data_IF_079617601489
#
_entry.id   IF_079617601489
#
_cell.length_a   1.000
_cell.length_b   1.000
_cell.length_c   1.000
_cell.angle_alpha   90.00
_cell.angle_beta   90.00
_cell.angle_gamma   90.00
#
_symmetry.space_group_name_H-M   'P 1'
#
loop_
_entity.id
_entity.type
_entity.pdbx_description
1 polymer ?
#
# COMPACT_ATOMS: atom_id res chain seq x y z
N UNK A 1 17.53 -4.81 3.42
CA UNK A 1 16.63 -4.24 2.68
C UNK A 1 15.40 -4.82 1.74
N UNK A 2 15.28 -6.24 1.83
CA UNK A 2 14.59 -6.97 0.85
C UNK A 2 13.06 -6.70 1.97
N UNK A 3 13.35 -7.06 3.39
CA UNK A 3 11.84 -6.65 4.27
C UNK A 3 11.69 -5.89 4.78
N UNK A 4 12.11 -4.39 4.59
CA UNK A 4 11.72 -3.03 5.06
C UNK A 4 10.96 -2.74 3.70
N UNK A 5 11.69 -2.90 2.16
CA UNK A 5 10.69 -2.39 1.11
C UNK A 5 9.30 -3.35 1.13
N UNK A 6 9.29 -4.59 1.83
CA UNK A 6 8.41 -4.83 2.53
C UNK A 6 6.74 -4.33 2.95
N UNK A 7 7.60 -3.69 4.37
CA UNK A 7 6.60 -3.15 5.07
C UNK A 7 6.48 -1.45 4.21
N UNK A 8 7.33 -1.06 3.87
CA UNK A 8 6.19 0.17 3.09
C UNK A 8 5.32 -0.12 2.25
N UNK A 9 5.38 -0.79 1.36
CA UNK A 9 4.39 -1.66 0.72
C UNK A 9 3.58 -1.78 0.93
N UNK A 10 3.63 -2.85 2.04
CA UNK A 10 2.07 -3.41 3.22
C UNK A 10 1.48 -2.38 3.17
N UNK A 11 2.08 -1.01 3.83
CA UNK A 11 1.65 0.11 4.42
C UNK A 11 0.61 0.73 3.38
N UNK A 12 0.91 1.24 2.07
CA UNK A 12 0.76 2.00 1.00
C UNK A 12 -0.93 0.60 0.49
N UNK A 13 0.18 -0.61 0.45
CA UNK A 13 -1.32 -1.55 0.07
C UNK A 13 -2.45 -0.98 1.03
N UNK A 14 -1.98 -1.24 2.65
CA UNK A 14 -3.43 -1.14 3.21
C UNK A 14 -3.97 0.07 3.20
N UNK A 15 -3.27 1.65 2.79
CA UNK A 15 -3.89 2.42 2.74
C UNK A 15 -5.06 2.44 1.59
N UNK A 16 -4.51 2.21 0.19
CA UNK A 16 -5.31 1.86 -0.85
C UNK A 16 -6.00 0.58 -0.44
N UNK A 17 -6.16 -0.21 0.42
CA UNK A 17 -7.64 -0.98 0.09
C UNK A 17 -8.60 -0.64 1.06
N UNK A 18 -8.16 0.39 1.85
CA UNK A 18 -9.43 1.08 3.20
C UNK A 18 -9.69 2.82 1.65
N UNK A 19 -9.39 2.93 0.95
CA UNK A 19 -9.65 3.78 0.35
C UNK A 19 -10.52 3.16 -0.66
N UNK A 20 -10.34 2.52 -1.44
CA UNK A 20 -10.72 1.71 -2.51
C UNK A 20 -12.19 0.88 -2.03
N UNK A 21 -12.06 0.93 -0.77
CA UNK A 21 -13.67 0.32 0.04
C UNK A 21 -14.33 1.53 -0.24
N UNK A 22 -14.07 2.26 0.62
CA UNK A 22 -15.29 3.65 0.67
C UNK A 22 -15.48 4.05 -0.89
N UNK A 23 -14.81 3.72 -1.94
CA UNK A 23 -15.48 3.54 -3.62
C UNK A 23 -16.93 2.73 -3.31
N UNK A 24 -16.58 1.49 -3.22
CA UNK A 24 -17.57 0.74 -3.98
C UNK A 24 -18.27 0.06 -2.35
N UNK A 25 -18.51 0.37 -1.36
CA UNK A 25 -19.68 0.91 -0.39
C UNK A 25 -20.87 1.19 -1.17
N UNK A 26 -20.87 2.44 -1.58
CA UNK A 26 -22.05 2.59 -2.41
C UNK A 26 -22.85 1.88 -3.07
N UNK A 27 -22.05 0.94 -4.30
CA UNK A 27 -22.97 0.00 -4.96
C UNK A 27 -23.29 -1.19 -4.20
N UNK A 28 -23.01 -1.71 -2.54
CA UNK A 28 -23.82 -2.38 -1.87
C UNK A 28 -25.29 -1.53 -1.45
N UNK A 29 -24.99 -0.65 -1.20
CA UNK A 29 -26.34 0.16 -0.56
C UNK A 29 -27.36 0.26 -1.81
N UNK A 30 -26.59 0.74 -3.15
CA UNK A 30 -27.42 0.79 -4.17
C UNK A 30 -28.04 -0.69 -4.71
N UNK A 31 -26.80 -1.97 -4.85
CA UNK A 31 -27.68 -3.29 -4.90
C UNK A 31 -28.83 -3.22 -4.07
N UNK A 32 -28.69 -3.49 -2.68
CA UNK A 32 -30.02 -3.85 -1.51
C UNK A 32 -31.08 -3.07 -1.78
N UNK A 33 -31.09 -1.60 -2.03
CA UNK A 33 -31.73 -0.75 -2.55
C UNK A 33 -32.68 -1.31 -3.67
N UNK A 34 -32.08 -1.34 -5.13
CA UNK A 34 -32.97 -2.02 -6.20
C UNK A 34 -33.23 -3.42 -6.19
N UNK A 35 -32.81 -4.36 -5.64
CA UNK A 35 -33.63 -5.24 -4.54
C UNK A 35 -34.83 -5.52 -3.91
N UNK A 36 -34.23 -4.45 -3.16
CA UNK A 36 -35.60 -4.48 -1.89
C UNK A 36 -37.02 -3.84 -2.64
N UNK A 37 -36.57 -2.69 -3.44
CA UNK A 37 -37.90 -1.91 -4.28
C UNK A 37 -38.39 -2.99 -5.41
N UNK A 38 -37.35 -4.11 -6.24
CA UNK A 38 -38.05 -4.96 -6.99
C UNK A 38 -38.64 -6.49 -5.91
N UNK A 39 -38.49 -6.31 -5.38
CA UNK A 39 -39.43 -7.34 -4.30
C UNK A 39 -40.84 -6.88 -3.87
N UNK A 40 -40.46 -5.47 -2.93
CA UNK A 40 -41.74 -4.57 -2.91
C UNK A 40 -42.44 -4.44 -4.00
N UNK A 41 -41.98 -4.15 -4.93
CA UNK A 41 -43.43 -3.82 -6.27
C UNK A 41 -43.49 -5.42 -6.98
N UNK A 42 -42.93 -6.44 -6.69
CA UNK A 42 -43.56 -7.57 -7.55
C UNK A 42 -44.29 -8.42 -6.16
N UNK A 43 -44.39 -8.07 -5.13
CA UNK A 43 -45.01 -8.56 -3.61
C UNK A 43 -44.60 -10.33 -3.40
N UNK A 44 -43.64 -10.32 -4.19
CA UNK A 44 -42.92 -12.17 -3.38
C UNK A 44 -42.79 -12.35 -2.28
N UNK A 45 -42.20 -11.28 -1.62
CA UNK A 45 -41.60 -11.26 -0.13
C UNK A 45 -42.57 -10.98 0.80
N UNK A 46 -42.78 -11.38 2.03
CA UNK A 46 -42.98 -10.64 2.86
C UNK A 46 -42.03 -9.37 3.30
N UNK A 47 -42.95 -8.14 3.14
CA UNK A 47 -42.08 -7.00 3.19
C UNK A 47 -41.14 -6.80 4.52
N UNK A 48 -41.93 -7.51 5.65
CA UNK A 48 -41.09 -7.50 7.06
C UNK A 48 -39.75 -7.83 6.62
N UNK A 49 -39.30 -9.30 6.10
CA UNK A 49 -38.69 -9.77 5.76
C UNK A 49 -37.33 -8.93 4.82
N UNK A 50 -37.87 -8.34 3.48
CA UNK A 50 -37.07 -7.60 2.81
C UNK A 50 -36.73 -6.21 3.50
N UNK A 51 -37.39 -5.84 4.56
CA UNK A 51 -37.04 -4.36 5.60
C UNK A 51 -35.81 -4.72 6.20
N UNK A 52 -36.44 -5.92 7.26
CA UNK A 52 -34.90 -6.77 7.73
C UNK A 52 -33.49 -6.72 7.17
N UNK A 53 -33.57 -7.60 5.82
CA UNK A 53 -32.03 -7.68 5.03
C UNK A 53 -31.71 -6.46 4.49
N UNK A 54 -32.94 -5.56 4.19
CA UNK A 54 -32.18 -4.03 3.72
C UNK A 54 -31.28 -3.24 4.97
N UNK A 55 -32.05 -3.50 6.18
CA UNK A 55 -31.61 -2.52 7.23
C UNK A 55 -30.13 -3.09 7.89
N UNK A 56 -30.06 -4.55 7.92
CA UNK A 56 -28.34 -5.33 8.23
C UNK A 56 -27.94 -4.99 7.11
N UNK A 57 -28.11 -4.86 5.57
CA UNK A 57 -27.00 -4.91 4.67
C UNK A 57 -26.72 -3.38 5.36
N UNK A 58 -27.27 -2.16 4.87
CA UNK A 58 -27.19 -1.08 4.90
C UNK A 58 -26.34 -0.51 6.56
N UNK A 59 -26.86 -1.30 7.49
CA UNK A 59 -26.00 -0.99 8.61
C UNK A 59 -24.71 -1.49 8.44
N UNK A 60 -24.14 -2.62 8.26
CA UNK A 60 -23.17 -3.45 8.27
C UNK A 60 -22.02 -2.42 7.12
N UNK A 61 -23.11 -1.69 6.04
CA UNK A 61 -22.21 -1.00 5.16
C UNK A 61 -21.88 0.65 5.40
N UNK A 62 -22.47 0.83 6.56
CA UNK A 62 -22.47 2.39 7.28
C UNK A 62 -21.10 2.17 7.95
N UNK A 63 -21.22 0.93 9.01
CA UNK A 63 -20.15 0.54 10.13
C UNK A 63 -18.75 0.11 9.30
N UNK A 64 -18.89 -0.14 8.02
CA UNK A 64 -17.34 -0.76 6.69
C UNK A 64 -17.18 0.85 6.38
N UNK A 65 -18.20 1.80 6.33
CA UNK A 65 -17.59 3.07 5.55
C UNK A 65 -16.99 4.12 6.82
N UNK A 66 -17.52 4.78 7.87
CA UNK A 66 -17.19 4.70 9.28
C UNK A 66 -16.07 4.45 9.31
N UNK A 67 -15.94 3.06 10.06
CA UNK A 67 -14.73 2.30 10.17
C UNK A 67 -13.37 2.47 8.98
N UNK A 68 -13.49 2.60 8.08
CA UNK A 68 -12.57 3.02 6.56
C UNK A 68 -12.12 4.54 7.38
N UNK A 69 -13.20 5.10 7.33
CA UNK A 69 -13.27 6.84 7.16
C UNK A 69 -12.11 6.89 8.65
N UNK A 70 -12.44 6.36 9.94
CA UNK A 70 -11.76 6.51 11.05
C UNK A 70 -10.56 5.69 11.07
N UNK A 71 -10.18 4.99 10.20
CA UNK A 71 -8.88 4.36 10.01
C UNK A 71 -7.94 5.24 9.24
N UNK A 72 -8.18 5.75 8.37
CA UNK A 72 -7.58 6.72 7.34
C UNK A 72 -7.06 8.02 8.50
N UNK A 73 -8.38 8.76 8.75
CA UNK A 73 -8.20 10.06 9.12
C UNK A 73 -7.78 10.03 10.77
N UNK A 74 -7.53 8.80 11.41
CA UNK A 74 -6.63 8.37 12.55
C UNK A 74 -5.21 8.00 12.09
N UNK A 75 -5.10 7.70 11.01
CA UNK A 75 -3.76 7.12 10.35
C UNK A 75 -3.30 5.81 10.95
N UNK A 76 -4.49 5.14 11.36
CA UNK A 76 -4.59 3.51 12.35
C UNK A 76 -4.46 2.53 11.93
N UNK A 77 -3.95 2.67 10.20
CA UNK A 77 -3.21 1.69 9.37
C UNK A 77 -1.48 1.73 9.33
N UNK A 78 -1.18 3.37 10.27
CA UNK A 78 0.16 2.98 10.53
C UNK A 78 0.59 2.29 11.64
N UNK A 79 -0.06 2.80 12.63
CA UNK A 79 -0.01 2.81 14.25
C UNK A 79 -0.75 1.26 14.96
N UNK A 80 -1.94 0.57 14.42
CA UNK A 80 -2.66 -0.39 14.92
C UNK A 80 -2.43 -0.74 13.36
N UNK A 81 -2.26 -1.22 12.25
CA UNK A 81 -2.31 -1.86 11.32
C UNK A 81 -3.16 -3.52 11.50
N UNK A 82 -2.28 -3.81 12.12
CA UNK A 82 -2.28 -5.14 12.35
C UNK A 82 -4.51 -5.12 12.71
N UNK A 83 -4.71 -4.66 13.76
CA UNK A 83 -5.74 -4.54 13.97
C UNK A 83 -6.71 -4.19 13.51
N UNK A 84 -6.53 -2.93 12.83
CA UNK A 84 -7.57 -2.55 11.92
C UNK A 84 -7.86 -3.33 10.34
N UNK A 85 -7.04 -4.01 9.78
CA UNK A 85 -6.91 -5.15 9.22
C UNK A 85 -7.91 -6.14 9.42
N UNK A 86 -7.56 -7.07 10.36
CA UNK A 86 -8.19 -7.68 11.44
C UNK A 86 -9.62 -7.03 11.52
N UNK A 87 -10.33 -6.00 12.02
CA UNK A 87 -11.37 -5.42 12.32
C UNK A 87 -12.11 -5.29 10.74
N UNK A 88 -11.29 -4.98 9.72
CA UNK A 88 -11.55 -5.36 8.55
C UNK A 88 -11.83 -6.06 7.71
N UNK A 89 -10.81 -7.36 7.80
CA UNK A 89 -11.69 -8.68 7.16
C UNK A 89 -12.93 -8.88 7.96
N UNK A 90 -13.12 -9.29 9.40
CA UNK A 90 -14.14 -9.66 10.18
C UNK A 90 -15.58 -8.55 9.19
N UNK A 91 -15.72 -7.38 9.06
CA UNK A 91 -16.39 -6.60 8.23
C UNK A 91 -17.30 -7.42 6.97
N UNK A 92 -15.74 -6.99 6.14
CA UNK A 92 -16.04 -8.01 5.10
C UNK A 92 -16.78 -9.28 5.53
N UNK A 93 -16.17 -10.15 6.09
CA UNK A 93 -16.80 -11.37 5.97
C UNK A 93 -18.29 -11.35 6.57
N UNK A 94 -18.34 -10.67 7.28
CA UNK A 94 -19.96 -10.07 7.73
C UNK A 94 -21.19 -9.45 6.98
N UNK A 95 -20.44 -9.00 5.94
CA UNK A 95 -21.45 -8.24 5.09
C UNK A 95 -21.20 -9.38 4.18
N UNK A 96 -20.56 -10.35 3.69
CA UNK A 96 -20.88 -11.23 2.53
C UNK A 96 -21.57 -12.79 3.35
N UNK A 97 -21.58 -13.07 4.43
CA UNK A 97 -22.43 -13.56 5.09
C UNK A 97 -24.38 -13.03 4.89
N UNK A 98 -23.91 -11.74 5.25
CA UNK A 98 -25.39 -11.27 5.31
C UNK A 98 -26.17 -11.42 3.86
N UNK A 99 -25.49 -10.90 2.83
CA UNK A 99 -25.62 -11.68 1.71
C UNK A 99 -26.47 -13.05 1.47
N UNK A 100 -25.69 -13.53 1.80
CA UNK A 100 -26.00 -15.47 1.68
C UNK A 100 -27.17 -15.59 2.43
N UNK A 101 -26.82 -15.00 3.35
CA UNK A 101 -28.37 -15.14 4.75
C UNK A 101 -29.91 -14.62 4.16
N UNK A 102 -29.45 -13.18 3.70
CA UNK A 102 -30.67 -12.65 2.98
C UNK A 102 -31.48 -13.96 1.57
N UNK A 103 -30.38 -14.15 1.11
CA UNK A 103 -30.68 -15.22 -0.70
C UNK A 103 -31.39 -16.50 0.87
N UNK A 104 -31.30 -17.10 1.51
CA UNK A 104 -31.77 -18.09 2.73
C UNK A 104 -32.98 -17.45 2.82
N UNK A 105 -32.92 -16.18 3.10
CA UNK A 105 -34.67 -15.74 3.99
C UNK A 105 -35.25 -15.73 2.80
N UNK A 106 -35.16 -15.17 1.81
CA UNK A 106 -35.75 -15.29 0.49
C UNK A 106 -36.30 -16.44 -0.31
N UNK A 107 -35.24 -17.24 -0.27
CA UNK A 107 -35.38 -18.21 -1.22
C UNK A 107 -36.87 -19.10 -1.43
N UNK A 108 -37.20 -19.39 -0.01
CA UNK A 108 -38.99 -19.90 -0.09
C UNK A 108 -39.79 -19.24 -0.88
N UNK A 109 -39.52 -17.91 -1.22
CA UNK A 109 -40.58 -16.90 -1.46
C UNK A 109 -40.16 -16.90 -3.29
N UNK A 110 -38.46 -16.82 -3.65
CA UNK A 110 -38.35 -16.50 -4.74
C UNK A 110 -38.84 -17.61 -6.10
N UNK A 111 -39.05 -17.27 -7.34
CA UNK A 111 -39.72 -17.52 -8.50
C UNK A 111 -38.16 -18.21 -9.01
N UNK A 112 -37.48 -18.45 -10.11
CA UNK A 112 -36.88 -18.84 -10.82
C UNK A 112 -36.21 -17.82 -11.81
N UNK A 113 -37.16 -16.81 -11.91
CA UNK A 113 -36.67 -15.36 -12.90
C UNK A 113 -35.52 -14.51 -11.43
N UNK A 114 -36.87 -14.15 -10.23
CA UNK A 114 -35.99 -13.37 -8.95
C UNK A 114 -34.95 -14.35 -8.15
N UNK A 115 -34.65 -15.31 -8.47
CA UNK A 115 -33.74 -15.95 -7.39
C UNK A 115 -32.50 -15.65 -8.74
N UNK A 116 -32.54 -15.95 -10.17
CA UNK A 116 -31.36 -15.33 -11.41
C UNK A 116 -30.90 -14.19 -11.09
N UNK A 117 -31.96 -12.76 -10.88
CA UNK A 117 -31.64 -11.43 -10.49
C UNK A 117 -30.86 -11.41 -9.11
N UNK A 118 -31.45 -12.07 -8.54
CA UNK A 118 -30.85 -12.13 -6.78
C UNK A 118 -29.57 -12.46 -6.87
N UNK A 119 -29.14 -13.64 -7.59
CA UNK A 119 -27.58 -13.98 -7.87
C UNK A 119 -27.09 -13.49 -8.91
N UNK A 120 -27.35 -12.83 -9.99
CA UNK A 120 -26.93 -12.28 -11.16
C UNK A 120 -26.06 -10.86 -10.61
N UNK A 121 -26.93 -10.38 -9.26
CA UNK A 121 -26.73 -9.05 -8.38
C UNK A 121 -25.37 -9.62 -7.58
N UNK A 122 -25.65 -10.48 -7.18
CA UNK A 122 -24.42 -10.84 -6.59
C UNK A 122 -23.08 -11.50 -7.17
N UNK A 123 -23.19 -11.88 -8.01
CA UNK A 123 -21.99 -12.01 -9.46
C UNK A 123 -21.62 -10.76 -9.78
N UNK A 124 -22.24 -10.15 -9.89
CA UNK A 124 -22.16 -8.03 -10.08
C UNK A 124 -21.48 -7.84 -9.13
N UNK A 125 -21.39 -7.58 -7.85
CA UNK A 125 -20.96 -7.08 -6.39
C UNK A 125 -19.43 -7.91 -6.12
N UNK A 126 -19.11 -9.30 -6.45
CA UNK A 126 -18.34 -10.74 -6.36
C UNK A 126 -16.93 -9.69 -7.84
N UNK A 127 -17.70 -9.49 -8.43
CA UNK A 127 -16.98 -8.80 -9.85
C UNK A 127 -16.50 -7.23 -9.47
N UNK A 128 -17.54 -6.35 -9.12
CA UNK A 128 -17.34 -5.06 -8.92
C UNK A 128 -16.14 -4.73 -7.13
N UNK A 129 -16.22 -6.19 -6.71
CA UNK A 129 -15.27 -6.15 -5.80
C UNK A 129 -13.63 -6.26 -5.55
N UNK A 130 -13.42 -6.92 -6.90
CA UNK A 130 -11.79 -6.94 -7.69
C UNK A 130 -11.49 -5.56 -7.63
N UNK A 131 -12.31 -4.56 -7.80
CA UNK A 131 -11.73 -3.34 -8.41
C UNK A 131 -10.63 -2.57 -6.76
N UNK A 132 -11.51 -2.98 -5.78
CA UNK A 132 -11.16 -2.71 -4.09
C UNK A 132 -10.24 -3.39 -3.71
N UNK A 133 -10.81 -5.04 -3.17
CA UNK A 133 -10.71 -5.62 -2.24
C UNK A 133 -9.29 -6.59 -2.82
N UNK A 134 -8.97 -6.68 -4.35
CA UNK A 134 -7.98 -7.05 -4.79
C UNK A 134 -6.21 -6.82 -4.82
N UNK A 135 -6.78 -5.47 -4.10
CA UNK A 135 -5.35 -5.25 -3.65
C UNK A 135 -4.77 -5.72 -2.58
N UNK A 136 -5.35 -6.57 -1.49
CA UNK A 136 -5.33 -7.74 -0.59
C UNK A 136 -6.32 -8.80 -0.63
N UNK A 137 -5.78 -9.76 -1.39
CA UNK A 137 -6.59 -10.66 -1.86
C UNK A 137 -7.47 -11.49 -0.29
N UNK A 138 -6.84 -11.98 0.87
CA UNK A 138 -7.54 -12.14 1.62
C UNK A 138 -8.72 -10.88 2.22
N UNK A 139 -8.80 -10.06 2.33
CA UNK A 139 -10.01 -9.23 2.35
C UNK A 139 -11.21 -9.65 1.32
N UNK A 140 -10.10 -9.41 -0.29
CA UNK A 140 -11.77 -10.04 -1.44
C UNK A 140 -12.20 -11.23 -0.86
N UNK A 141 -11.23 -12.58 -0.47
CA UNK A 141 -11.64 -13.87 0.00
C UNK A 141 -12.54 -13.77 0.95
N UNK A 142 -12.82 -12.88 1.91
CA UNK A 142 -13.49 -12.80 3.30
C UNK A 142 -14.80 -12.34 2.95
N UNK A 143 -14.89 -11.52 1.64
CA UNK A 143 -16.23 -10.85 1.19
C UNK A 143 -16.77 -11.63 0.31
N UNK A 144 -15.98 -12.42 -0.16
CA UNK A 144 -16.89 -13.07 -1.70
C UNK A 144 -16.85 -14.44 -0.87
N UNK A 145 -16.14 -15.53 -0.45
CA UNK A 145 -16.20 -16.56 -0.82
C UNK A 145 -17.61 -17.04 0.48
N UNK A 146 -18.04 -16.02 2.31
CA UNK A 146 -19.26 -16.74 2.45
C UNK A 146 -20.54 -15.86 1.93
N UNK A 147 -20.38 -14.81 1.01
CA UNK A 147 -21.11 -14.57 0.15
C UNK A 147 -22.11 -15.50 -0.95
N UNK A 148 -20.76 -16.57 -1.98
CA UNK A 148 -21.12 -17.18 -2.64
C UNK A 148 -21.40 -18.75 -2.66
N UNK A 149 -20.50 -18.83 -1.40
CA UNK A 149 -20.20 -20.51 -1.50
C UNK A 149 -21.14 -20.64 -1.07
N UNK A 150 -22.10 -20.57 0.14
CA UNK A 150 -23.27 -21.31 0.80
C UNK A 150 -24.08 -21.51 -0.04
N UNK A 151 -24.79 -20.47 -1.09
CA UNK A 151 -25.92 -20.65 -1.92
C UNK A 151 -25.21 -21.65 -3.09
N UNK A 152 -23.64 -21.76 -3.74
CA UNK A 152 -23.54 -22.88 -4.33
C UNK A 152 -23.98 -24.55 -3.64
N UNK A 153 -23.32 -24.19 -2.25
CA UNK A 153 -23.21 -25.52 -1.47
C UNK A 153 -24.73 -26.21 -1.37
N UNK A 154 -25.72 -24.71 -0.64
CA UNK A 154 -27.30 -25.28 -0.87
C UNK A 154 -27.73 -25.77 -1.99
N UNK A 155 -27.42 -25.35 -2.98
CA UNK A 155 -28.01 -25.72 -4.82
C UNK A 155 -27.65 -27.25 -5.22
N UNK A 156 -26.28 -27.53 -4.72
CA UNK A 156 -25.80 -28.78 -4.59
C UNK A 156 -26.42 -30.32 -3.67
N UNK A 157 -27.17 -29.59 -2.59
CA UNK A 157 -27.49 -29.99 -1.46
C UNK A 157 -28.96 -30.81 -1.80
N UNK A 158 -30.13 -29.73 -2.93
CA UNK A 158 -31.29 -29.90 -3.31
C UNK A 158 -30.92 -30.91 -4.23
N UNK A 159 -29.95 -31.77 -4.88
CA UNK A 159 -29.69 -32.82 -6.09
C UNK A 159 -30.93 -33.04 -7.11
N UNK A 160 -31.67 -31.40 -7.20
CA UNK A 160 -32.27 -31.08 -8.53
C UNK A 160 -31.28 -31.09 -9.87
N UNK A 161 -32.29 -31.19 -10.81
CA UNK A 161 -31.06 -31.53 -11.96
C UNK A 161 -30.63 -29.84 -12.61
N UNK A 162 -31.86 -29.05 -12.57
CA UNK A 162 -31.94 -27.32 -12.50
C UNK A 162 -30.99 -26.72 -11.71
N UNK A 163 -30.97 -27.01 -10.22
CA UNK A 163 -30.30 -26.39 -9.19
C UNK A 163 -28.65 -26.58 -9.59
N UNK A 164 -28.87 -28.23 -9.42
CA UNK A 164 -27.18 -28.67 -9.67
C UNK A 164 -26.80 -27.96 -11.49
N UNK A 165 -27.20 -28.11 -12.36
CA UNK A 165 -26.79 -27.11 -13.29
C UNK A 165 -26.08 -25.96 -12.99
N UNK A 166 -27.45 -25.46 -12.32
CA UNK A 166 -26.60 -23.89 -11.72
C UNK A 166 -25.82 -23.29 -10.75
N UNK A 167 -25.65 -24.46 -9.62
CA UNK A 167 -24.58 -24.42 -8.96
C UNK A 167 -23.15 -24.60 -9.75
N UNK A 168 -23.30 -25.44 -10.75
CA UNK A 168 -21.56 -26.05 -11.67
C UNK A 168 -21.37 -24.51 -11.97
N UNK A 169 -22.53 -24.06 -12.75
CA UNK A 169 -22.05 -22.87 -14.03
C UNK A 169 -21.92 -21.60 -12.84
N UNK A 170 -22.50 -21.55 -12.16
CA UNK A 170 -22.09 -20.37 -10.48
C UNK A 170 -20.82 -20.40 -9.89
N UNK A 171 -20.26 -21.81 -9.75
CA UNK A 171 -19.14 -22.14 -9.38
C UNK A 171 -17.93 -21.67 -10.63
N UNK A 172 -18.29 -22.45 -11.84
CA UNK A 172 -16.91 -22.05 -13.20
C UNK A 172 -17.31 -20.36 -12.92
N UNK A 173 -18.30 -19.51 -12.87
CA UNK A 173 -18.16 -17.97 -12.26
C UNK A 173 -17.09 -17.69 -11.14
N UNK A 174 -17.61 -18.52 -10.21
CA UNK A 174 -16.57 -17.89 -8.80
C UNK A 174 -15.39 -17.88 -9.22
N UNK A 175 -14.61 -19.28 -9.45
CA UNK A 175 -13.65 -19.28 -10.08
C UNK A 175 -13.22 -18.58 -11.18
N UNK A 176 -13.55 -18.20 -12.29
CA UNK A 176 -12.72 -17.07 -13.13
C UNK A 176 -12.91 -15.53 -12.05
N UNK A 177 -14.02 -15.40 -11.55
CA UNK A 177 -13.74 -14.20 -10.66
C UNK A 177 -12.56 -14.52 -9.63
N UNK A 178 -12.25 -15.55 -9.34
CA UNK A 178 -11.25 -15.85 -8.40
C UNK A 178 -9.65 -15.79 -8.58
N UNK A 179 -9.55 -16.15 -9.93
CA UNK A 179 -8.58 -16.16 -10.48
C UNK A 179 -8.42 -14.71 -11.41
N UNK A 180 -9.52 -13.98 -11.81
CA UNK A 180 -8.87 -12.61 -12.33
C UNK A 180 -8.87 -11.60 -11.11
N UNK A 181 -8.89 -12.26 -9.54
CA UNK A 181 -9.04 -10.96 -8.51
C UNK A 181 -7.10 -11.22 -8.18
N UNK A 182 -6.94 -12.52 -8.41
CA UNK A 182 -5.37 -13.05 -8.10
C UNK A 182 -4.66 -12.06 -9.28
N UNK A 183 -5.46 -12.56 -10.27
CA UNK A 183 -4.13 -11.30 -11.65
C UNK A 183 -3.99 -10.56 -11.73
N UNK A 184 -5.26 -9.42 -11.33
CA UNK A 184 -5.40 -8.31 -10.76
C UNK A 184 -4.64 -7.87 -9.88
N UNK A 185 -4.37 -8.20 -8.37
CA UNK A 185 -3.47 -8.03 -7.40
C UNK A 185 -2.04 -8.44 -7.55
N UNK A 186 -1.94 -9.63 -8.45
CA UNK A 186 0.16 -9.73 -9.07
C UNK A 186 0.25 -8.17 -9.87
N UNK A 187 -1.01 -7.77 -11.02
CA UNK A 187 -0.42 -6.18 -12.01
C UNK A 187 -0.21 -4.88 -10.86
N UNK A 188 -1.15 -5.12 -9.67
CA UNK A 188 -1.57 -3.98 -8.59
C UNK A 188 0.16 -4.11 -8.12
N UNK A 189 0.13 -4.96 -8.21
CA UNK A 189 1.42 -5.01 -6.87
C UNK A 189 2.91 -4.89 -7.86
N UNK A 190 2.78 -5.34 -9.17
CA UNK A 190 3.97 -4.83 -10.04
C UNK A 190 3.99 -3.48 -10.68
N UNK A 191 2.85 -2.54 -11.21
CA UNK A 191 2.48 -1.20 -10.97
C UNK A 191 2.85 -1.01 -9.47
N UNK A 192 3.17 -1.12 -8.70
CA UNK A 192 3.22 -0.34 -7.70
C UNK A 192 4.46 0.02 -7.50
N UNK A 193 5.47 -1.54 -7.82
CA UNK A 193 7.00 -1.79 -7.23
C UNK A 193 7.84 -0.41 -7.95
N UNK A 194 7.25 -0.81 -9.92
CA UNK A 194 7.39 0.46 -10.74
C UNK A 194 7.46 2.00 -10.32
N UNK A 195 6.48 2.19 -9.40
CA UNK A 195 5.99 3.66 -9.45
C UNK A 195 6.82 4.23 -8.30
N UNK A 196 7.58 3.26 -7.08
CA UNK A 196 7.98 3.44 -6.08
C UNK A 196 9.69 3.25 -6.65
N UNK A 197 10.59 2.96 -7.53
CA UNK A 197 11.59 2.86 -7.55
C UNK A 197 12.28 2.69 -8.54
N UNK A 198 13.68 3.92 -8.54
CA UNK A 198 14.57 4.34 -10.00
C UNK A 198 14.44 3.23 -10.67
N UNK A 199 14.23 3.24 -11.78
CA UNK A 199 14.39 2.18 -13.28
C UNK A 199 15.69 1.84 -13.20
N UNK A 200 17.02 2.89 -13.39
CA UNK A 200 18.47 2.33 -13.33
C UNK A 200 19.05 1.68 -12.06
N UNK A 201 18.90 2.26 -10.51
CA UNK A 201 19.87 1.49 -9.42
C UNK A 201 18.84 0.77 -9.04
N UNK A 202 17.77 0.57 -8.90
CA UNK A 202 16.85 -0.01 -8.51
C UNK A 202 16.84 0.40 -6.76
N UNK A 203 17.03 1.47 -6.05
CA UNK A 203 17.03 2.45 -4.90
C UNK A 203 15.44 2.90 -4.71
N UNK A 204 14.65 3.21 -3.90
CA UNK A 204 13.57 4.15 -3.95
C UNK A 204 13.20 5.25 -4.49
N UNK A 205 12.82 5.72 -5.38
CA UNK A 205 12.81 7.52 -6.27
C UNK A 205 12.46 8.28 -5.37
N UNK A 206 12.44 9.29 -6.22
CA UNK A 206 12.24 10.50 -4.97
C UNK A 206 10.16 10.38 -4.33
N UNK A 207 9.52 9.96 -5.37
CA UNK A 207 7.96 10.12 -4.59
C UNK A 207 8.06 9.17 -3.42
N UNK A 208 8.80 8.26 -3.68
CA UNK A 208 8.61 7.27 -2.40
C UNK A 208 9.45 7.74 -1.09
N UNK A 209 10.57 8.58 -1.54
CA UNK A 209 11.32 9.50 -0.23
C UNK A 209 10.22 10.07 0.68
N UNK A 210 9.52 11.52 -0.48
CA UNK A 210 8.64 12.00 0.44
C UNK A 210 7.73 11.39 1.50
N UNK A 211 6.72 10.61 0.79
CA UNK A 211 6.17 9.68 1.89
C UNK A 211 6.39 8.86 2.87
N UNK A 212 7.67 8.14 2.61
CA UNK A 212 8.50 7.33 3.52
C UNK A 212 9.05 8.59 4.71
N UNK A 213 9.77 9.64 4.32
CA UNK A 213 10.09 10.50 5.18
C UNK A 213 8.86 11.24 5.92
N UNK A 214 7.70 11.58 5.61
CA UNK A 214 6.36 12.03 6.82
C UNK A 214 6.36 10.91 7.62
N UNK A 215 6.70 9.92 7.17
CA UNK A 215 5.66 8.80 8.30
C UNK A 215 6.52 8.73 8.91
N UNK A 216 7.45 8.50 9.06
CA UNK A 216 8.80 8.53 10.08
C UNK A 216 9.32 9.77 10.66
N UNK A 217 8.77 10.65 10.15
CA UNK A 217 8.97 12.16 11.35
C UNK A 217 7.85 12.21 12.11
N UNK A 218 6.63 11.23 11.79
CA UNK A 218 4.92 11.36 12.38
C UNK A 218 5.77 10.17 13.69
N UNK A 219 6.37 9.09 13.29
CA UNK A 219 7.08 7.73 13.64
C UNK A 219 7.44 8.17 14.68
N UNK A 220 8.79 8.82 14.95
CA UNK A 220 9.59 9.70 15.63
C UNK A 220 9.28 10.39 16.90
N UNK A 221 8.42 11.02 15.85
CA UNK A 221 7.96 12.11 17.33
C UNK A 221 6.75 11.39 18.52
N UNK A 222 6.09 9.98 17.91
CA UNK A 222 5.11 9.55 18.97
C UNK A 222 5.93 8.78 19.62
N UNK A 223 7.09 7.71 18.91
CA UNK A 223 7.73 7.05 19.54
C UNK A 223 9.00 7.50 20.15
N UNK A 224 9.44 8.63 20.40
CA UNK A 224 10.84 9.56 20.39
C UNK A 224 12.04 8.67 20.45
N UNK A 225 11.93 8.71 19.22
CA UNK A 225 13.33 8.60 18.40
C UNK A 225 14.30 9.63 17.84
N UNK A 226 15.53 9.20 17.77
CA UNK A 226 16.15 10.45 16.79
C UNK A 226 15.68 9.79 15.34
N UNK A 227 15.93 11.32 14.36
CA UNK A 227 16.00 10.62 12.76
C UNK A 227 17.16 11.33 12.00
N UNK A 228 18.08 10.75 11.38
CA UNK A 228 18.82 11.37 10.51
C UNK A 228 18.68 11.42 9.62
N UNK A 229 18.58 12.36 8.71
CA UNK A 229 18.61 12.57 7.16
C UNK A 229 19.70 12.81 6.36
N UNK A 230 20.22 12.13 5.71
CA UNK A 230 22.02 12.15 4.37
C UNK A 230 21.59 12.76 3.13
N UNK A 231 21.44 13.82 2.47
CA UNK A 231 21.63 13.68 1.35
C UNK A 231 23.03 13.47 1.25
N UNK A 232 23.29 12.81 -0.47
CA UNK A 232 24.44 12.22 -0.72
C UNK A 232 24.14 13.09 -2.46
N UNK A 233 25.95 13.36 -2.90
CA UNK A 233 25.53 14.12 -4.10
C UNK A 233 27.35 13.12 -4.59
N UNK A 234 27.19 13.23 -5.93
CA UNK A 234 28.30 12.59 -6.85
C UNK A 234 28.90 13.61 -7.14
N UNK A 235 30.13 14.34 -6.29
CA UNK A 235 31.31 15.50 -6.98
C UNK A 235 31.39 14.80 -8.47
N UNK A 236 31.19 15.90 -9.04
CA UNK A 236 32.10 15.96 -11.00
C UNK A 236 31.47 14.92 -11.02
N UNK A 237 30.32 14.75 -11.16
CA UNK A 237 29.54 13.36 -12.28
C UNK A 237 29.62 13.71 -13.53
N UNK A 238 29.06 14.71 -13.74
CA UNK A 238 29.50 15.05 -15.54
C UNK A 238 30.39 15.12 -15.91
N UNK A 239 31.42 14.89 -15.45
CA UNK A 239 32.54 14.25 -15.47
C UNK A 239 33.27 12.76 -16.40
N UNK A 240 32.25 12.15 -15.86
CA UNK A 240 32.34 10.76 -15.89
C UNK A 240 31.32 10.96 -17.48
N UNK A 241 29.89 11.58 -17.55
CA UNK A 241 29.58 11.55 -18.73
C UNK A 241 30.08 12.17 -20.17
N UNK A 242 30.35 12.92 -19.88
CA UNK A 242 31.43 14.17 -20.54
C UNK A 242 32.52 13.59 -21.34
N UNK A 243 33.27 12.47 -20.63
CA UNK A 243 34.51 11.91 -20.90
C UNK A 243 34.60 10.34 -21.86
N UNK A 244 33.30 9.56 -21.19
CA UNK A 244 32.92 8.43 -21.30
C UNK A 244 31.72 7.89 -21.72
N UNK A 245 30.96 8.64 -21.40
CA UNK A 245 29.38 8.86 -21.86
C UNK A 245 29.08 8.39 -21.67
N UNK A 246 27.27 8.00 -21.71
CA UNK A 246 25.96 8.56 -20.59
C UNK A 246 26.57 7.13 -20.07
N UNK A 247 26.17 6.08 -20.85
CA UNK A 247 26.25 4.30 -20.88
C UNK A 247 27.21 4.17 -19.42
N UNK A 248 28.61 4.58 -19.97
CA UNK A 248 29.44 4.57 -18.32
C UNK A 248 28.80 5.42 -17.35
N UNK A 249 28.17 6.38 -17.31
CA UNK A 249 27.51 7.45 -16.75
C UNK A 249 26.50 6.73 -15.53
N UNK A 250 25.67 5.67 -16.39
CA UNK A 250 24.34 5.10 -15.72
C UNK A 250 25.11 3.97 -14.94
N UNK A 251 26.11 2.88 -15.38
CA UNK A 251 26.78 2.16 -14.94
C UNK A 251 27.57 2.47 -13.70
N UNK A 252 27.93 3.44 -13.78
CA UNK A 252 28.70 4.15 -12.82
C UNK A 252 27.84 4.43 -10.94
N UNK A 253 26.11 5.21 -11.53
CA UNK A 253 25.69 5.51 -10.95
C UNK A 253 24.67 4.15 -9.91
N UNK A 254 24.91 2.81 -10.92
CA UNK A 254 24.19 1.47 -10.36
C UNK A 254 25.41 1.36 -9.31
N UNK A 255 26.71 1.60 -9.80
CA UNK A 255 28.26 0.90 -8.72
C UNK A 255 28.00 1.52 -7.81
N UNK A 256 27.52 3.00 -7.97
CA UNK A 256 27.25 3.86 -5.90
C UNK A 256 26.35 3.24 -5.77
N UNK A 257 24.70 3.19 -6.37
CA UNK A 257 23.60 2.50 -5.74
C UNK A 257 24.45 1.32 -5.22
N UNK A 258 25.11 0.49 -5.48
CA UNK A 258 25.63 -0.69 -4.92
C UNK A 258 26.56 -1.11 -3.53
N UNK A 259 27.30 0.41 -3.39
CA UNK A 259 27.92 0.58 -2.43
C UNK A 259 27.29 1.00 -1.30
N UNK A 260 26.41 2.26 -1.37
CA UNK A 260 25.59 2.78 -0.62
C UNK A 260 24.25 1.17 0.01
N UNK A 261 24.04 0.24 -0.58
CA UNK A 261 22.94 -0.72 -0.17
C UNK A 261 24.29 -1.56 0.67
N UNK A 262 25.20 -1.83 0.46
CA UNK A 262 26.30 -2.65 0.71
C UNK A 262 26.85 -2.09 2.15
N UNK A 263 26.74 -0.89 2.69
CA UNK A 263 26.96 -0.59 3.48
C UNK A 263 25.82 -0.16 4.36
N UNK A 264 24.71 0.54 4.06
CA UNK A 264 23.27 0.83 4.80
C UNK A 264 22.35 -0.73 4.97
N UNK A 265 23.31 -1.66 6.02
CA UNK A 265 22.53 -2.74 5.91
C UNK A 265 21.38 -2.74 7.08
N UNK A 266 21.27 -2.02 7.83
CA UNK A 266 20.16 -1.81 8.70
C UNK A 266 18.98 -1.70 8.04
N UNK A 267 17.61 -3.09 8.57
CA UNK A 267 16.96 -2.85 8.00
C UNK A 267 15.70 -2.04 8.01
N UNK A 268 15.92 -0.86 9.41
CA UNK A 268 15.15 0.51 9.77
C UNK A 268 15.86 1.46 8.85
N UNK A 269 16.81 1.45 7.81
CA UNK A 269 17.42 2.71 7.28
C UNK A 269 16.98 2.27 5.61
N UNK A 270 16.76 3.65 5.14
CA UNK A 270 15.90 3.76 3.88
C UNK A 270 17.34 4.26 2.78
N UNK A 271 16.90 4.26 1.53
CA UNK A 271 17.75 4.21 0.48
C UNK A 271 17.37 4.97 -0.70
N UNK A 272 17.48 5.89 -1.04
CA UNK A 272 16.74 6.94 -2.44
C UNK A 272 17.42 7.03 -3.39
N UNK A 273 17.59 6.92 -4.51
CA UNK A 273 17.54 8.17 -5.66
C UNK A 273 16.75 9.55 -6.05
N UNK A 274 16.86 10.38 -5.81
CA UNK A 274 16.30 11.65 -5.75
C UNK A 274 15.99 12.59 -6.98
N UNK A 275 17.80 12.31 -7.38
CA UNK A 275 17.88 13.21 -8.26
C UNK A 275 18.87 12.29 -9.53
N UNK A 276 19.44 13.08 -10.47
CA UNK A 276 20.33 12.47 -11.17
C UNK A 276 21.59 11.92 -10.84
N UNK A 277 22.42 12.19 -10.02
CA UNK A 277 23.24 11.96 -9.47
C UNK A 277 23.62 12.02 -7.53
N UNK A 278 21.96 12.80 -6.96
CA UNK A 278 21.90 12.87 -6.08
C UNK A 278 20.95 11.43 -5.39
N UNK A 279 21.35 11.17 -3.82
CA UNK A 279 20.86 10.37 -3.39
C UNK A 279 20.43 10.96 -2.02
N UNK A 280 19.62 9.75 -1.19
CA UNK A 280 19.03 10.19 -0.41
C UNK A 280 19.06 8.79 0.99
N UNK A 281 19.15 8.93 2.01
CA UNK A 281 19.15 8.13 3.02
C UNK A 281 18.57 8.78 4.25
N UNK A 282 17.41 8.12 5.01
CA UNK A 282 16.25 7.93 5.89
C UNK A 282 17.11 7.03 7.00
N UNK A 283 17.79 7.22 8.20
CA UNK A 283 18.05 6.63 9.43
C UNK A 283 17.92 6.73 10.74
N UNK A 284 17.32 5.37 10.84
CA UNK A 284 15.38 5.77 12.09
C UNK A 284 16.40 4.93 13.32
N UNK A 285 16.07 5.87 14.71
CA UNK A 285 16.82 5.62 15.99
C UNK A 285 18.14 6.04 15.76
N UNK A 286 18.89 6.57 15.11
CA UNK A 286 20.39 6.86 14.66
C UNK A 286 20.51 8.12 15.40
N UNK A 287 21.30 8.32 16.03
CA UNK A 287 21.90 10.03 16.86
C UNK A 287 23.06 10.14 15.73
N UNK A 288 23.02 11.41 16.06
CA UNK A 288 24.02 12.38 15.27
C UNK A 288 25.43 11.93 14.56
N UNK A 289 26.16 11.17 16.07
CA UNK A 289 27.77 11.03 15.76
C UNK A 289 27.22 9.03 14.88
N UNK A 290 26.39 8.43 15.34
CA UNK A 290 26.33 7.40 14.44
C UNK A 290 25.98 7.58 13.38
N UNK A 291 25.35 8.67 12.80
CA UNK A 291 24.75 8.79 11.31
C UNK A 291 25.99 9.18 10.70
N UNK A 292 26.83 10.19 11.16
CA UNK A 292 28.16 11.26 10.63
C UNK A 292 28.87 9.65 10.81
N UNK A 293 29.37 8.77 11.66
CA UNK A 293 30.27 7.78 11.39
C UNK A 293 30.22 6.66 10.33
N UNK A 294 28.76 5.91 10.23
CA UNK A 294 28.32 5.72 8.74
C UNK A 294 28.26 6.40 7.33
N UNK A 295 28.09 7.83 7.57
CA UNK A 295 28.49 8.66 6.52
C UNK A 295 30.14 8.83 6.10
N UNK A 296 31.14 8.45 7.35
CA UNK A 296 32.30 8.34 6.82
C UNK A 296 32.68 6.69 6.33
N UNK A 297 32.17 5.76 7.09
CA UNK A 297 32.51 4.58 6.46
C UNK A 297 31.55 4.42 5.07
N UNK A 298 30.41 4.88 4.31
CA UNK A 298 30.45 5.44 2.92
C UNK A 298 31.08 6.01 2.20
N UNK A 299 31.72 7.07 2.58
CA UNK A 299 33.05 8.06 1.80
C UNK A 299 34.17 6.59 1.77
N UNK A 300 34.26 6.11 2.41
CA UNK A 300 35.84 5.20 2.86
C UNK A 300 35.33 4.40 1.54
N UNK A 301 34.44 3.55 2.13
CA UNK A 301 34.11 2.05 1.20
C UNK A 301 33.87 2.75 -0.55
N UNK A 302 33.32 4.32 -0.94
CA UNK A 302 33.47 4.57 -1.88
C UNK A 302 35.21 4.90 -2.15
N UNK A 303 35.33 5.45 -1.77
CA UNK A 303 36.65 5.94 -1.94
C UNK A 303 37.72 4.44 -2.23
N UNK A 304 37.72 3.41 -1.65
CA UNK A 304 38.38 2.07 -2.12
C UNK A 304 37.65 1.63 -3.28
N UNK A 305 36.54 1.69 -4.23
CA UNK A 305 35.78 0.81 -4.81
C UNK A 305 35.48 2.01 -6.03
N UNK A 306 35.84 3.47 -5.80
CA UNK A 306 35.72 3.98 -7.11
C UNK A 306 37.26 4.14 -7.84
N UNK A 307 37.40 4.36 -9.36
CA UNK A 307 38.07 3.55 -9.97
C UNK A 307 38.67 5.61 -10.67
N UNK A 308 37.38 6.71 -10.20
CA UNK A 308 38.19 7.66 -10.85
C UNK A 308 38.13 8.94 -10.18
N UNK A 309 39.45 8.73 -10.08
CA UNK A 309 40.58 9.78 -8.97
C UNK A 309 39.20 11.56 -8.56
N UNK A 310 39.12 11.76 -9.63
CA UNK A 310 38.05 13.23 -9.43
C UNK A 310 37.15 12.82 -9.12
N UNK A 311 36.49 11.99 -8.96
CA UNK A 311 34.98 11.78 -8.29
C UNK A 311 34.49 11.34 -6.90
N UNK A 312 34.07 11.98 -6.35
CA UNK A 312 33.87 11.99 -4.58
C UNK A 312 32.45 11.87 -4.34
N UNK A 313 32.08 11.65 -2.94
CA UNK A 313 30.91 11.85 -2.42
C UNK A 313 30.99 13.36 -1.30
N UNK A 314 30.29 14.64 -1.79
CA UNK A 314 29.85 15.24 -0.62
C UNK A 314 28.01 14.87 -0.19
N UNK A 315 28.41 14.58 1.44
CA UNK A 315 26.89 14.45 1.98
C UNK A 315 26.74 15.45 3.02
N UNK A 316 25.63 15.88 3.19
CA UNK A 316 24.38 16.78 4.21
C UNK A 316 23.73 16.02 4.87
N UNK A 317 24.23 15.78 6.33
CA UNK A 317 23.52 15.60 7.70
C UNK A 317 22.78 16.33 8.30
N UNK A 318 21.68 16.04 8.73
CA UNK A 318 20.40 16.81 9.42
C UNK A 318 20.11 15.43 10.08
N UNK A 319 20.17 15.66 11.99
CA UNK A 319 19.61 15.01 12.93
C UNK A 319 18.47 15.77 13.61
N UNK A 320 17.44 15.07 13.78
CA UNK A 320 16.08 15.80 14.08
C UNK A 320 15.94 15.08 15.59
N UNK A 321 16.06 15.34 16.46
CA UNK A 321 15.76 15.69 17.78
C UNK A 321 13.87 15.13 17.75
N UNK A 322 13.41 13.89 18.44
CA UNK A 322 12.20 13.58 18.72
C UNK A 322 10.88 14.71 19.32
N UNK A 323 11.63 15.53 20.42
CA UNK A 323 11.48 16.77 20.88
C UNK A 323 10.71 17.84 20.09
N UNK A 324 10.92 17.82 19.24
CA UNK A 324 10.56 19.24 18.31
C UNK A 324 10.12 19.07 17.35
N UNK A 325 8.95 19.60 16.73
CA UNK A 325 7.56 19.39 15.52
C UNK A 325 8.04 20.68 14.68
N UNK A 326 9.20 19.55 13.72
CA UNK A 326 9.91 20.11 11.90
C UNK A 326 8.93 19.26 11.55
N UNK A 327 8.65 20.37 10.36
CA UNK A 327 7.78 19.82 9.26
C UNK A 327 8.88 19.49 7.82
N UNK A 328 7.93 18.73 7.74
CA UNK A 328 8.97 17.40 6.41
C UNK A 328 10.11 18.81 5.26
N UNK A 329 9.24 20.26 5.00
CA UNK A 329 9.91 21.07 4.00
C UNK A 329 11.36 21.54 4.73
N UNK A 330 11.03 21.72 5.89
CA UNK A 330 11.88 22.74 6.79
C UNK A 330 13.12 21.41 6.94
N UNK A 331 12.83 20.30 7.07
CA UNK A 331 14.06 19.63 6.77
C UNK A 331 14.73 18.77 5.89
N UNK A 332 14.37 19.47 4.76
CA UNK A 332 14.69 18.97 3.57
C UNK A 332 15.59 19.83 2.96
N UNK A 333 14.73 21.23 3.31
CA UNK A 333 15.76 22.71 3.10
C UNK A 333 17.30 22.18 3.72
N UNK A 334 16.86 22.42 5.12
CA UNK A 334 18.43 22.29 5.80
C UNK A 334 19.23 20.93 5.68
N UNK A 335 19.10 20.01 4.74
CA UNK A 335 19.87 19.12 4.46
C UNK A 335 20.19 19.09 2.94
N UNK A 336 19.44 20.18 2.08
CA UNK A 336 19.98 20.63 1.07
C UNK A 336 21.24 21.68 1.17
N UNK A 337 20.81 22.63 2.29
CA UNK A 337 22.14 23.50 2.91
C UNK A 337 23.32 23.10 3.56
N UNK A 338 23.17 22.01 3.95
CA UNK A 338 24.04 21.16 4.58
C UNK A 338 25.00 20.19 3.93
N UNK A 339 24.06 19.98 2.80
CA UNK A 339 24.79 19.39 1.35
C UNK A 339 25.55 20.20 0.49
N UNK A 340 25.41 21.73 0.31
CA UNK A 340 25.75 22.54 -0.47
C UNK A 340 27.00 23.49 -0.06
N UNK A 341 26.99 23.18 1.65
CA UNK A 341 27.68 23.80 2.48
C UNK A 341 29.42 22.60 2.18
N UNK A 342 29.13 21.54 2.64
CA UNK A 342 29.96 20.39 1.82
C UNK A 342 30.81 20.71 0.52
N UNK A 343 29.75 20.91 -0.44
CA UNK A 343 30.29 21.28 -2.05
C UNK A 343 31.03 22.33 -1.93
N UNK A 344 30.51 23.32 -1.19
CA UNK A 344 31.82 24.49 -1.52
C UNK A 344 32.66 24.44 -0.18
N UNK A 345 33.03 23.74 0.89
CA UNK A 345 33.94 23.77 1.47
C UNK A 345 35.12 23.02 0.92
N UNK A 346 34.75 22.78 -0.74
CA UNK A 346 36.07 22.24 -1.38
C UNK A 346 35.83 20.34 -1.70
N UNK A 347 34.19 19.88 -1.89
CA UNK A 347 33.55 18.52 -2.10
C UNK A 347 34.22 17.42 -1.08
N UNK A 348 34.30 16.74 -1.32
CA UNK A 348 34.77 15.28 -0.53
C UNK A 348 34.25 15.12 0.74
N UNK A 349 33.69 15.52 1.43
CA UNK A 349 33.40 15.60 2.80
C UNK A 349 31.91 15.79 3.17
N UNK A 350 32.04 15.17 4.53
CA UNK A 350 30.56 15.21 5.33
C UNK A 350 29.65 16.41 5.96
N UNK A 351 29.19 17.63 5.69
CA UNK A 351 28.48 18.34 6.84
C UNK A 351 27.56 18.01 7.75
N UNK A 352 27.34 18.47 8.70
CA UNK A 352 26.36 17.95 10.20
C UNK A 352 25.44 18.79 10.44
N UNK A 353 24.33 19.15 10.50
CA UNK A 353 23.74 19.91 11.57
C UNK A 353 22.79 19.13 12.17
N UNK A 354 22.24 19.30 13.72
CA UNK A 354 21.37 19.31 14.53
C UNK A 354 20.42 20.10 14.26
N UNK A 355 19.12 19.90 13.95
CA UNK A 355 17.99 20.59 14.25
C UNK A 355 16.95 20.24 15.59
N UNK A 356 17.22 20.61 16.57
CA UNK A 356 17.00 20.61 17.97
C UNK A 356 17.13 21.46 18.58
#
# INVERSE_FOLDING_TARGET
MHQKKRSSLELEALLSLFEGSLRTIPFNILAVMVLSLGFIYTNQIPIKLVIICFFLILILSVVRWVTSRIIISKEFYITKGKQALIGFLLLNFFMGLAWSLSYFIFSPYLNDTSEFIFVFILGGLSTGAIASLSIYLPAYYAYVLPMNFPIIAYNLYLFQFDKAIFAVMYSLFLIIVLLTARLNSKLLSKVRVLSITDSLTGLFNRRHFDVVFRNELSRAKRNKYPISLVFIDIDNFKYINDTFGHSVGDSFLIHVSNILKQTLRRSSDSLFRIGGDEYAAILINMPPSEAITVCGLLQEQFNKKNQYKNVSLSMGVISIDSIRVIDQQSAITAADKTLYQAKKAGKNQIKSKSLG
#
